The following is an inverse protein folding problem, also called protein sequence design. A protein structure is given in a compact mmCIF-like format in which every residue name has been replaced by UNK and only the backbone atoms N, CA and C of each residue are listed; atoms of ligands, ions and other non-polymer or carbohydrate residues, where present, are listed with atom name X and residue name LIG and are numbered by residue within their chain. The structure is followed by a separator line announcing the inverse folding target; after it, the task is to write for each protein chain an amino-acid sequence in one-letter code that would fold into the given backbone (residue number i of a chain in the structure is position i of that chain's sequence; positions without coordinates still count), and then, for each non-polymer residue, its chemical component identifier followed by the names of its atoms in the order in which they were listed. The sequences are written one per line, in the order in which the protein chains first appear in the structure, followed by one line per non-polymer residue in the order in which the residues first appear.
data_IF_023564051410
#
_entry.id   IF_023564051410
#
_cell.length_a   1.000
_cell.length_b   1.000
_cell.length_c   1.000
_cell.angle_alpha   90.00
_cell.angle_beta   90.00
_cell.angle_gamma   90.00
#
_symmetry.space_group_name_H-M   'P 1'
#
loop_
_entity.id
_entity.type
_entity.pdbx_description
1 polymer ?
#
# COMPACT_ATOMS: atom_id res chain seq x y z
N UNK A 1 -2.52 0.45 -9.84
CA UNK A 1 -3.02 0.05 -8.41
C UNK A 1 -3.48 1.28 -8.07
N UNK A 2 -4.24 1.54 -7.14
CA UNK A 2 -4.33 3.03 -6.07
C UNK A 2 -3.27 2.55 -4.61
N UNK A 3 -2.74 3.79 -4.24
CA UNK A 3 -2.21 4.02 -3.59
C UNK A 3 -2.24 4.90 -2.80
N UNK A 4 -2.25 4.92 -1.04
CA UNK A 4 -2.27 6.30 -0.26
C UNK A 4 -0.56 6.21 0.40
N UNK A 5 -0.35 7.57 0.31
CA UNK A 5 0.83 8.00 0.49
C UNK A 5 1.17 9.39 1.98
N UNK A 6 1.69 8.94 2.83
CA UNK A 6 1.73 9.61 3.96
C UNK A 6 3.22 9.77 4.24
N UNK A 7 3.45 10.88 4.08
CA UNK A 7 4.93 11.13 4.31
C UNK A 7 5.10 11.28 5.85
N UNK A 8 6.44 10.82 6.91
CA UNK A 8 7.20 11.17 7.89
C UNK A 8 6.99 11.96 8.45
N UNK A 9 8.03 12.93 7.43
CA UNK A 9 8.25 14.66 7.72
C UNK A 9 7.32 15.62 8.05
N UNK A 10 5.83 15.13 7.64
CA UNK A 10 4.65 16.01 8.07
C UNK A 10 4.08 15.74 8.95
N UNK A 11 3.70 16.61 9.34
CA UNK A 11 2.64 17.03 11.01
C UNK A 11 1.61 15.91 10.10
N UNK A 12 1.01 14.67 11.06
CA UNK A 12 0.66 13.88 10.66
C UNK A 12 -1.23 14.54 10.57
N UNK A 13 -1.45 15.45 12.06
CA UNK A 13 -2.77 16.17 11.97
C UNK A 13 -3.32 17.16 11.26
N UNK A 14 -2.55 17.98 10.82
CA UNK A 14 -2.55 18.77 9.74
C UNK A 14 -2.38 18.44 8.30
N UNK A 15 -1.27 17.14 7.83
CA UNK A 15 -1.72 17.18 6.47
C UNK A 15 -2.35 15.97 5.89
N UNK A 16 -3.17 16.23 4.89
CA UNK A 16 -4.15 15.18 4.46
C UNK A 16 -3.06 13.89 3.79
N UNK A 17 -4.07 12.92 3.48
CA UNK A 17 -3.30 11.88 3.16
C UNK A 17 -3.31 11.94 1.43
N UNK A 18 -1.75 11.91 0.83
CA UNK A 18 -2.12 11.90 -0.66
C UNK A 18 -2.25 10.70 -1.65
N UNK A 19 -2.89 11.23 -2.91
CA UNK A 19 -3.00 9.70 -3.74
C UNK A 19 -2.06 8.91 -4.51
N UNK A 20 -1.56 8.05 -5.03
CA UNK A 20 -0.60 7.33 -6.19
C UNK A 20 -0.94 6.55 -6.46
N UNK A 21 -0.20 6.46 -7.91
CA UNK A 21 -0.67 4.71 -8.78
C UNK A 21 0.82 3.91 -8.52
N UNK A 22 0.62 2.63 -8.16
CA UNK A 22 1.84 1.52 -8.28
C UNK A 22 2.13 1.93 -9.92
N UNK A 23 2.99 2.19 -10.49
CA UNK A 23 3.71 2.00 -11.87
C UNK A 23 4.37 1.20 -12.15
N UNK A 24 5.07 0.05 -10.90
CA UNK A 24 5.65 -0.39 -11.47
C UNK A 24 5.68 -2.12 -10.14
N UNK A 25 6.03 -3.16 -10.09
CA UNK A 25 6.37 -3.78 -9.25
C UNK A 25 7.33 -4.86 -9.76
N UNK A 26 8.77 -4.87 -9.10
CA UNK A 26 9.89 -5.48 -9.79
C UNK A 26 9.34 -7.10 -9.82
N UNK A 27 10.11 -8.03 -11.07
CA UNK A 27 9.71 -9.33 -10.94
C UNK A 27 10.79 -10.46 -10.13
N UNK A 28 11.55 -9.39 -9.83
CA UNK A 28 13.06 -10.21 -9.09
C UNK A 28 13.15 -9.77 -7.65
N UNK A 29 12.93 -10.54 -6.76
CA UNK A 29 13.15 -10.55 -5.07
C UNK A 29 14.14 -9.77 -4.90
N UNK A 30 14.11 -9.47 -4.09
CA UNK A 30 15.36 -8.86 -2.81
C UNK A 30 15.54 -9.17 -1.71
N UNK A 31 16.49 -9.77 -1.56
CA UNK A 31 16.71 -10.53 -0.44
C UNK A 31 17.92 -9.72 0.38
N UNK A 32 17.52 -9.15 1.48
CA UNK A 32 18.26 -8.46 2.64
C UNK A 32 18.35 -9.02 3.81
N UNK A 33 19.59 -9.34 4.53
CA UNK A 33 19.26 -9.94 5.87
C UNK A 33 19.70 -8.59 6.77
N UNK A 34 19.89 -7.21 6.22
CA UNK A 34 20.08 -6.50 6.93
C UNK A 34 18.42 -5.50 7.41
N UNK A 35 17.90 -5.64 6.35
CA UNK A 35 16.18 -4.83 6.89
C UNK A 35 15.39 -5.87 7.35
N UNK A 36 15.10 -7.12 7.67
CA UNK A 36 14.71 -7.85 8.53
C UNK A 36 14.60 -7.24 9.36
N UNK A 37 15.35 -6.33 10.12
CA UNK A 37 15.16 -5.34 11.47
C UNK A 37 14.28 -4.08 11.67
N UNK A 38 13.70 -3.30 10.71
CA UNK A 38 13.01 -2.37 10.68
C UNK A 38 11.72 -1.72 10.79
N UNK A 39 10.50 -3.09 9.45
CA UNK A 39 9.86 -2.78 9.33
C UNK A 39 8.79 -3.70 10.38
N UNK A 40 8.50 -2.78 11.27
CA UNK A 40 6.76 -3.25 11.88
C UNK A 40 6.37 -4.64 11.61
N UNK A 41 6.30 -5.25 12.92
CA UNK A 41 5.63 -6.19 13.65
C UNK A 41 4.73 -7.73 12.40
N UNK A 42 5.51 -8.01 11.41
CA UNK A 42 4.94 -9.25 10.67
C UNK A 42 6.72 -10.34 10.21
N UNK A 43 6.07 -11.68 10.51
CA UNK A 43 7.45 -12.26 10.09
C UNK A 43 7.23 -12.14 8.34
N UNK A 44 8.22 -11.36 7.58
CA UNK A 44 8.43 -11.10 6.48
C UNK A 44 9.45 -11.65 6.31
N UNK A 45 9.58 -13.10 5.71
CA UNK A 45 10.51 -13.26 5.41
C UNK A 45 11.98 -12.98 4.34
N UNK A 46 12.66 -12.91 4.25
CA UNK A 46 14.27 -11.72 4.51
C UNK A 46 14.05 -11.27 2.61
N UNK A 47 12.68 -11.54 1.90
CA UNK A 47 12.60 -11.92 0.31
C UNK A 47 11.76 -10.93 0.08
N UNK A 48 11.62 -9.53 -0.56
CA UNK A 48 10.84 -8.30 -0.78
C UNK A 48 10.90 -8.37 -2.18
N UNK A 49 9.72 -7.85 -2.73
CA UNK A 49 10.03 -6.75 -3.91
C UNK A 49 9.80 -5.71 -3.89
N UNK A 50 10.63 -4.97 -4.63
CA UNK A 50 10.29 -3.37 -4.89
C UNK A 50 9.24 -2.98 -5.67
N UNK A 51 8.43 -1.98 -5.45
CA UNK A 51 7.38 -1.33 -6.11
C UNK A 51 7.85 0.44 -6.29
N UNK A 52 7.34 0.56 -7.64
CA UNK A 52 8.08 2.12 -7.57
C UNK A 52 6.39 2.35 -7.46
N UNK A 53 6.07 3.85 -6.90
CA UNK A 53 4.78 4.77 -7.23
C UNK A 53 5.02 5.80 -7.59
N UNK A 54 3.96 6.24 -8.02
CA UNK A 54 3.99 7.48 -8.97
C UNK A 54 3.14 8.51 -7.90
N UNK A 55 3.31 9.79 -7.84
CA UNK A 55 2.43 10.55 -6.63
C UNK A 55 1.79 11.92 -7.49
N UNK A 56 0.54 11.66 -7.19
CA UNK A 56 -0.08 12.57 -8.03
C UNK A 56 0.08 13.89 -7.09
N UNK A 57 1.09 14.67 -7.95
CA UNK A 57 2.01 15.91 -8.01
C UNK A 57 0.88 16.95 -8.02
N UNK A 58 -0.86 16.92 -8.50
CA UNK A 58 -1.40 17.91 -9.11
C UNK A 58 -2.15 18.46 -7.30
N UNK A 59 -2.68 16.86 -6.88
CA UNK A 59 -3.11 16.99 -5.75
C UNK A 59 -2.27 17.31 -4.92
N UNK A 60 -0.55 16.78 -4.47
CA UNK A 60 0.29 17.30 -3.62
C UNK A 60 0.56 19.18 -3.83
N UNK A 61 0.81 19.52 -4.71
CA UNK A 61 0.99 20.79 -5.10
C UNK A 61 -0.26 21.79 -4.23
N UNK A 62 -1.18 21.53 -4.46
CA UNK A 62 -2.55 22.07 -4.06
C UNK A 62 -2.78 22.08 -2.56
N UNK A 63 -2.19 21.57 -1.53
CA UNK A 63 -1.59 21.46 -0.40
C UNK A 63 -0.41 22.22 -0.07
N UNK A 64 0.69 21.51 -0.76
CA UNK A 64 2.24 21.88 -0.50
C UNK A 64 2.35 23.83 -0.34
N UNK A 65 1.30 24.69 -1.61
CA UNK A 65 1.02 25.47 -2.08
C UNK A 65 0.63 26.15 -0.65
N UNK A 66 -0.39 26.02 0.42
CA UNK A 66 -1.03 26.53 1.33
C UNK A 66 0.19 26.23 2.73
N UNK A 67 0.59 25.22 2.31
CA UNK A 67 1.13 24.63 3.50
C UNK A 67 2.73 24.95 3.67
N UNK A 68 3.23 25.52 2.85
CA UNK A 68 4.53 25.59 2.51
C UNK A 68 5.53 24.35 2.07
N UNK A 69 4.59 23.14 1.81
CA UNK A 69 5.37 21.72 2.30
C UNK A 69 6.48 21.73 1.09
N UNK A 70 7.44 21.02 1.03
CA UNK A 70 8.89 20.60 0.28
C UNK A 70 9.02 19.20 0.54
N UNK A 71 8.99 18.44 -0.51
CA UNK A 71 9.76 16.82 -0.89
C UNK A 71 10.65 17.17 -1.16
N UNK A 72 11.78 16.18 -0.45
CA UNK A 72 13.24 16.22 -0.21
C UNK A 72 13.18 14.39 -0.70
N UNK A 73 14.30 14.20 -2.08
CA UNK A 73 14.96 12.73 -2.25
C UNK A 73 14.94 11.72 -0.90
N UNK A 74 14.80 10.69 -0.43
CA UNK A 74 15.18 9.83 0.96
C UNK A 74 14.06 10.17 1.69
N UNK A 75 13.31 11.35 2.04
CA UNK A 75 12.01 11.36 2.74
C UNK A 75 11.52 9.94 3.06
N UNK A 76 11.36 9.42 4.08
CA UNK A 76 9.94 8.54 4.25
C UNK A 76 9.02 8.31 4.19
N UNK A 77 8.19 7.36 3.67
CA UNK A 77 6.56 7.35 4.01
C UNK A 77 6.61 6.34 3.91
N UNK A 78 4.70 6.31 4.31
CA UNK A 78 4.25 5.18 4.67
C UNK A 78 3.14 5.46 3.35
N UNK A 79 3.39 3.87 2.70
CA UNK A 79 2.04 3.28 1.57
C UNK A 79 1.32 2.60 1.95
N UNK A 80 0.23 3.02 1.79
CA UNK A 80 -1.34 1.67 1.64
C UNK A 80 -1.37 1.34 0.47
N UNK A 81 -1.22 0.37 -0.25
CA UNK A 81 -1.43 -0.21 -1.61
C UNK A 81 -2.98 -1.02 -1.37
N UNK A 82 -3.85 -0.35 -2.38
CA UNK A 82 -5.50 -0.73 -2.36
C UNK A 82 -5.51 -1.70 -3.67
N UNK A 83 -4.98 -3.08 -3.38
CA UNK A 83 -4.94 -4.04 -3.79
C UNK A 83 -6.71 -4.72 -4.31
N UNK A 84 -7.88 -4.21 -3.70
CA UNK A 84 -9.07 -5.02 -3.75
C UNK A 84 -9.77 -4.06 -3.11
N UNK A 85 -11.35 -3.52 -3.26
CA UNK A 85 -12.41 -3.72 -2.23
C UNK A 85 -13.54 -4.57 -1.52
N UNK A 86 -13.28 -4.53 -0.81
CA UNK A 86 -14.18 -6.02 0.09
C UNK A 86 -15.61 -4.94 0.13
N UNK A 87 -16.36 -5.29 -0.26
CA UNK A 87 -17.74 -5.19 -0.03
C UNK A 87 -18.00 -5.83 1.16
N UNK A 88 -19.42 -5.44 1.79
CA UNK A 88 -19.84 -6.19 2.99
C UNK A 88 -20.98 -7.04 2.34
N UNK A 89 -21.46 -7.32 1.52
CA UNK A 89 -22.23 -8.40 0.47
C UNK A 89 -21.52 -9.73 -0.20
N UNK A 90 -20.15 -9.02 -0.03
CA UNK A 90 -19.27 -10.15 -0.58
C UNK A 90 -18.88 -11.07 0.89
N UNK A 91 -18.56 -10.33 2.33
CA UNK A 91 -18.39 -10.94 3.33
C UNK A 91 -19.64 -11.98 3.52
N UNK A 92 -20.80 -11.58 3.28
CA UNK A 92 -21.91 -12.21 3.42
C UNK A 92 -22.28 -13.64 2.43
N UNK A 93 -21.93 -13.29 1.72
CA UNK A 93 -21.68 -14.42 0.26
C UNK A 93 -20.50 -15.24 0.25
N UNK A 94 -19.38 -14.56 0.34
CA UNK A 94 -18.47 -15.60 0.51
C UNK A 94 -18.72 -16.79 1.18
N UNK A 95 -19.22 -17.68 2.08
CA UNK A 95 -19.40 -18.67 2.78
C UNK A 95 -20.39 -19.47 1.85
N UNK A 96 -21.62 -19.27 1.30
CA UNK A 96 -22.66 -19.73 0.77
C UNK A 96 -21.55 -20.44 -0.68
N UNK A 97 -21.13 -19.44 -1.39
CA UNK A 97 -20.21 -19.39 -2.94
C UNK A 97 -18.99 -20.51 -2.47
N UNK A 98 -18.45 -20.81 -1.26
CA UNK A 98 -16.95 -21.88 -0.82
C UNK A 98 -17.86 -23.13 -0.44
N UNK A 99 -19.15 -23.42 0.36
CA UNK A 99 -19.83 -24.40 0.67
C UNK A 99 -20.52 -24.95 -0.51
N UNK A 100 -20.97 -24.70 -1.74
CA UNK A 100 -21.28 -25.19 -2.83
C UNK A 100 -20.34 -25.61 -3.30
N UNK A 101 -19.60 -25.04 -3.79
CA UNK A 101 -18.15 -25.75 -4.71
C UNK A 101 -17.42 -27.14 -3.99
N UNK A 102 -17.43 -27.22 -2.55
CA UNK A 102 -17.23 -28.44 -1.74
C UNK A 102 -18.40 -29.26 -1.78
N UNK A 103 -19.72 -29.12 -1.73
CA UNK A 103 -20.67 -30.27 -1.88
C UNK A 103 -20.61 -30.97 -2.86
N UNK A 104 -19.91 -30.38 -4.04
CA UNK A 104 -19.90 -30.91 -5.77
C UNK A 104 -17.92 -31.84 -6.35
N UNK A 105 -17.43 -31.61 -4.99
CA UNK A 105 -16.37 -32.68 -5.49
C UNK A 105 -15.89 -33.57 -4.26
N UNK A 106 -17.07 -33.72 -3.47
CA UNK A 106 -16.61 -35.24 -2.06
C UNK A 106 -17.87 -36.82 -3.83
N UNK A 107 -16.67 -37.27 -3.57
CA UNK A 107 -17.57 -38.63 -4.12
C UNK A 107 -16.68 -39.58 -3.48
#
# INVERSE_FOLDING_TARGET
MKAKIRFGAFKYRTTPVFTGRVVLVSPDTVQDQQSAMQFNNAMIGDTFYIAKIEIDMDEFNKVAKVKNLKLFPGMQADIQIITGTRTLLRYLLDPITDNMFRAFTEK
#
